data_IF_417243417133
#
_entry.id   IF_417243417133
#
_cell.length_a   1.000
_cell.length_b   1.000
_cell.length_c   1.000
_cell.angle_alpha   90.00
_cell.angle_beta   90.00
_cell.angle_gamma   90.00
#
_symmetry.space_group_name_H-M   'P 1'
#
loop_
_entity.id
_entity.type
_entity.pdbx_description
1 polymer ?
#
# COMPACT_ATOMS: atom_id res chain seq x y z
N UNK A 1 -15.17 21.93 -41.48
CA UNK A 1 -14.92 22.15 -40.05
C UNK A 1 -13.69 22.80 -39.53
N UNK A 2 -13.23 23.74 -39.54
CA UNK A 2 -11.95 23.92 -38.87
C UNK A 2 -11.63 23.75 -36.72
N UNK A 3 -10.34 22.62 -36.47
CA UNK A 3 -10.81 22.36 -35.44
C UNK A 3 -9.59 23.56 -34.85
N UNK A 4 -9.85 24.68 -34.13
CA UNK A 4 -9.84 25.63 -33.43
C UNK A 4 -8.58 24.87 -32.26
N UNK A 5 -7.68 25.60 -32.15
CA UNK A 5 -6.30 25.01 -31.21
C UNK A 5 -6.44 25.42 -30.13
N UNK A 6 -7.37 24.01 -29.01
CA UNK A 6 -7.23 24.76 -27.76
C UNK A 6 -6.07 24.43 -26.97
N UNK A 7 -5.79 25.92 -26.48
CA UNK A 7 -4.77 26.59 -25.58
C UNK A 7 -4.73 25.26 -24.80
N UNK A 8 -2.90 24.65 -24.85
CA UNK A 8 -3.02 22.93 -23.86
C UNK A 8 -2.08 23.93 -22.81
N UNK A 9 -3.18 24.30 -21.78
CA UNK A 9 -2.77 24.76 -20.16
C UNK A 9 -2.98 22.62 -19.87
N UNK A 10 -2.39 22.02 -19.64
CA UNK A 10 -2.80 20.39 -18.73
C UNK A 10 -3.57 20.72 -18.10
N UNK A 11 -4.92 20.52 -18.37
CA UNK A 11 -5.91 20.47 -17.17
C UNK A 11 -5.41 19.15 -15.76
N UNK A 12 -4.94 19.28 -15.29
CA UNK A 12 -4.72 18.78 -14.01
C UNK A 12 -6.09 18.42 -13.03
N UNK A 13 -6.77 19.09 -13.16
CA UNK A 13 -7.51 19.64 -12.05
C UNK A 13 -9.18 19.11 -12.57
N UNK A 14 -10.31 18.28 -11.74
CA UNK A 14 -11.38 18.49 -11.38
C UNK A 14 -11.83 19.43 -11.27
N UNK A 15 -12.36 20.42 -11.63
CA UNK A 15 -13.44 21.11 -11.67
C UNK A 15 -14.84 20.45 -10.43
N UNK A 16 -14.74 21.32 -9.32
CA UNK A 16 -16.05 20.74 -8.49
C UNK A 16 -17.11 21.85 -8.15
N UNK A 17 -18.03 21.58 -8.79
CA UNK A 17 -19.39 22.31 -9.07
C UNK A 17 -19.49 22.52 -7.29
N UNK A 18 -19.12 23.29 -6.95
CA UNK A 18 -19.79 23.96 -5.48
C UNK A 18 -21.34 23.78 -5.70
N UNK A 19 -21.94 22.93 -6.01
CA UNK A 19 -23.08 23.01 -5.35
C UNK A 19 -23.72 22.49 -3.57
N UNK A 20 -23.18 23.97 -3.06
CA UNK A 20 -23.61 24.21 -1.85
C UNK A 20 -25.38 24.66 -2.35
N UNK A 21 -25.75 23.28 -2.62
CA UNK A 21 -27.07 23.37 -2.68
C UNK A 21 -27.84 22.67 -1.40
N UNK A 22 -28.14 23.10 0.03
CA UNK A 22 -28.59 22.47 0.86
C UNK A 22 -29.92 21.61 0.34
N UNK A 23 -30.10 20.75 0.17
CA UNK A 23 -30.73 19.41 -0.04
C UNK A 23 -31.45 19.25 1.38
N UNK A 24 -32.81 19.90 1.94
CA UNK A 24 -33.40 19.86 3.28
C UNK A 24 -33.32 17.79 3.23
N UNK A 25 -33.47 17.58 4.46
CA UNK A 25 -33.52 16.25 5.29
C UNK A 25 -34.94 15.80 4.63
N UNK A 26 -34.77 14.86 3.71
CA UNK A 26 -35.74 13.79 3.57
C UNK A 26 -35.57 13.03 4.95
N UNK A 27 -37.06 13.68 5.38
CA UNK A 27 -37.21 12.50 6.79
C UNK A 27 -37.94 11.22 6.46
N UNK A 28 -37.03 10.16 6.55
CA UNK A 28 -37.99 9.31 6.14
C UNK A 28 -38.63 8.54 7.97
N UNK A 29 -39.71 8.55 7.77
CA UNK A 29 -40.80 7.77 8.66
C UNK A 29 -40.40 6.51 9.40
N UNK A 30 -39.76 6.29 10.17
CA UNK A 30 -39.77 5.12 11.30
C UNK A 30 -41.18 4.52 11.30
N UNK A 31 -41.48 3.54 10.83
CA UNK A 31 -42.47 2.91 11.46
C UNK A 31 -42.16 1.50 11.42
N UNK A 32 -42.59 1.02 12.55
CA UNK A 32 -42.30 -0.12 13.61
C UNK A 32 -42.28 -1.54 13.29
N UNK A 33 -41.63 -2.01 13.46
CA UNK A 33 -41.84 -3.67 13.85
C UNK A 33 -40.83 -4.18 14.70
N UNK A 34 -42.33 -5.09 15.52
CA UNK A 34 -42.11 -5.19 17.33
C UNK A 34 -40.56 -6.69 17.59
N UNK A 35 -40.28 -6.55 18.82
CA UNK A 35 -39.27 -7.43 19.02
C UNK A 35 -39.94 -8.61 19.20
N UNK A 36 -40.05 -9.83 18.52
CA UNK A 36 -39.97 -10.86 18.98
C UNK A 36 -39.13 -11.78 19.95
N UNK A 37 -38.98 -11.95 21.26
CA UNK A 37 -38.20 -12.72 22.54
C UNK A 37 -38.44 -13.97 21.64
N UNK A 38 -37.58 -14.87 21.33
CA UNK A 38 -37.10 -16.00 21.89
C UNK A 38 -36.34 -16.58 22.56
N UNK A 39 -37.23 -17.01 23.88
CA UNK A 39 -36.16 -17.86 24.82
C UNK A 39 -35.74 -19.58 24.15
N UNK A 40 -34.25 -19.50 24.12
CA UNK A 40 -33.76 -21.13 23.94
C UNK A 40 -33.02 -21.10 25.31
N UNK A 41 -33.00 -21.91 26.35
CA UNK A 41 -32.56 -22.80 27.84
C UNK A 41 -31.07 -23.05 27.87
N UNK A 42 -30.38 -22.72 29.35
CA UNK A 42 -29.42 -22.78 29.40
C UNK A 42 -29.55 -24.58 29.83
N UNK A 43 -28.61 -25.27 28.95
CA UNK A 43 -28.13 -26.55 29.58
C UNK A 43 -26.52 -26.62 30.03
N UNK A 44 -26.34 -26.63 31.14
CA UNK A 44 -25.06 -26.38 31.69
C UNK A 44 -24.33 -28.37 31.56
N UNK A 45 -23.24 -28.06 30.99
CA UNK A 45 -22.21 -29.45 31.23
C UNK A 45 -21.16 -28.77 31.99
N UNK A 46 -20.38 -29.58 32.84
CA UNK A 46 -20.15 -29.30 33.94
C UNK A 46 -18.30 -29.24 33.50
N UNK A 47 -17.64 -27.99 34.85
CA UNK A 47 -15.83 -28.10 34.71
C UNK A 47 -15.50 -29.53 35.28
N UNK A 48 -14.50 -29.80 35.10
CA UNK A 48 -14.34 -30.62 35.81
C UNK A 48 -13.10 -30.12 36.59
N UNK A 49 -12.68 -30.49 38.17
CA UNK A 49 -12.33 -30.19 39.03
C UNK A 49 -10.84 -29.89 38.78
N UNK A 50 -10.14 -29.44 38.66
CA UNK A 50 -8.35 -29.18 38.30
C UNK A 50 -7.36 -27.84 37.60
N UNK A 51 -8.53 -26.90 37.20
CA UNK A 51 -7.44 -25.67 36.84
C UNK A 51 -7.87 -24.58 37.48
N UNK A 52 -7.00 -23.81 38.40
CA UNK A 52 -6.77 -23.16 39.39
C UNK A 52 -6.07 -22.30 38.67
N UNK A 53 -6.69 -20.87 38.27
CA UNK A 53 -6.19 -19.85 37.02
C UNK A 53 -6.03 -19.11 38.06
N UNK A 54 -4.78 -18.35 37.49
CA UNK A 54 -3.61 -17.24 38.34
C UNK A 54 -2.77 -16.80 37.27
N UNK A 55 -2.93 -15.37 36.51
CA UNK A 55 -2.10 -14.80 35.61
C UNK A 55 -1.71 -15.33 34.01
N UNK A 56 -2.43 -14.41 33.49
CA UNK A 56 -1.86 -14.83 31.99
C UNK A 56 -1.07 -15.33 31.49
N UNK A 57 -0.73 -16.40 31.13
CA UNK A 57 0.32 -16.31 29.83
C UNK A 57 -0.19 -16.94 28.25
N UNK A 58 0.18 -16.27 27.32
CA UNK A 58 -0.15 -16.41 25.96
C UNK A 58 0.57 -17.85 25.80
N UNK A 59 0.05 -18.82 25.45
CA UNK A 59 0.94 -20.29 25.08
C UNK A 59 1.67 -19.76 24.08
N UNK A 60 2.93 -20.18 24.26
CA UNK A 60 3.98 -19.83 23.88
C UNK A 60 3.79 -21.23 23.11
N UNK A 61 3.91 -21.28 21.82
CA UNK A 61 4.07 -22.26 20.92
C UNK A 61 5.68 -21.87 21.07
N UNK A 62 6.29 -23.24 22.17
CA UNK A 62 7.54 -23.65 21.84
C UNK A 62 7.95 -24.20 20.66
N UNK A 63 8.23 -23.42 19.58
CA UNK A 63 9.26 -23.57 18.48
C UNK A 63 10.46 -24.30 19.07
N UNK A 64 10.73 -25.18 19.04
CA UNK A 64 11.91 -25.91 18.82
C UNK A 64 12.80 -25.22 18.03
N UNK A 65 13.38 -24.08 18.71
CA UNK A 65 14.76 -23.88 17.90
C UNK A 65 16.28 -24.63 17.96
N UNK A 66 15.81 -25.89 17.31
CA UNK A 66 16.93 -26.19 16.70
C UNK A 66 18.40 -25.39 16.59
N UNK A 67 18.82 -24.34 17.41
CA UNK A 67 19.89 -23.29 17.10
C UNK A 67 20.12 -22.99 18.85
N UNK A 68 20.38 -24.05 19.69
CA UNK A 68 21.15 -23.60 20.32
C UNK A 68 21.87 -25.13 21.39
N UNK A 69 23.60 -24.56 21.06
CA UNK A 69 24.56 -25.22 22.09
C UNK A 69 25.21 -26.41 20.89
N UNK A 70 26.17 -26.34 19.79
CA UNK A 70 26.92 -27.05 19.81
C UNK A 70 28.44 -25.99 20.07
N UNK A 71 28.93 -26.01 21.10
CA UNK A 71 30.03 -25.89 21.39
C UNK A 71 31.29 -26.39 20.84
N UNK A 72 31.85 -26.49 19.94
CA UNK A 72 32.91 -27.29 19.67
C UNK A 72 32.57 -28.48 19.07
N UNK A 73 32.61 -28.32 17.89
CA UNK A 73 32.80 -29.26 16.68
C UNK A 73 32.50 -28.76 14.92
N UNK A 74 33.88 -28.78 14.60
CA UNK A 74 34.48 -28.54 13.20
C UNK A 74 33.45 -27.77 12.11
N UNK A 75 33.84 -26.90 11.18
CA UNK A 75 33.03 -25.39 10.50
C UNK A 75 31.74 -26.34 9.48
N UNK A 76 31.86 -28.11 9.37
CA UNK A 76 30.42 -28.42 8.76
C UNK A 76 29.61 -28.35 9.29
N UNK A 77 29.35 -27.97 10.68
CA UNK A 77 28.44 -28.56 11.51
C UNK A 77 27.41 -26.75 11.50
N UNK A 78 27.99 -25.87 10.95
CA UNK A 78 27.78 -24.12 11.04
C UNK A 78 26.57 -23.92 10.28
N UNK A 79 25.76 -24.85 9.42
CA UNK A 79 24.55 -24.37 8.02
C UNK A 79 23.59 -25.11 8.37
N UNK A 80 23.41 -24.95 10.20
CA UNK A 80 21.84 -25.32 10.26
C UNK A 80 21.39 -24.45 9.49
N UNK A 81 20.28 -24.92 8.94
CA UNK A 81 19.31 -24.04 8.12
C UNK A 81 17.52 -23.98 8.72
N UNK A 82 18.07 -22.70 9.56
CA UNK A 82 17.16 -22.10 10.30
C UNK A 82 15.74 -22.10 9.42
N UNK A 83 14.41 -22.75 9.70
CA UNK A 83 13.30 -22.67 9.12
C UNK A 83 12.21 -21.97 10.00
N UNK A 84 12.16 -21.02 9.34
CA UNK A 84 10.66 -20.48 9.83
C UNK A 84 9.57 -20.97 10.08
N UNK A 85 8.71 -20.96 11.23
CA UNK A 85 7.37 -21.63 11.51
C UNK A 85 6.52 -21.07 10.24
N UNK A 86 5.69 -22.22 10.27
CA UNK A 86 4.33 -21.80 9.03
C UNK A 86 3.60 -20.85 9.56
N UNK A 87 3.39 -20.47 11.20
CA UNK A 87 2.73 -19.35 11.24
C UNK A 87 3.37 -19.02 12.71
N UNK A 88 3.14 -17.42 12.85
CA UNK A 88 4.05 -17.02 13.78
C UNK A 88 2.70 -16.15 14.50
N UNK A 89 2.14 -15.96 15.96
CA UNK A 89 1.43 -15.73 16.83
C UNK A 89 2.23 -14.45 17.16
N UNK A 90 2.08 -13.21 16.61
CA UNK A 90 2.41 -12.05 16.83
C UNK A 90 2.40 -11.06 18.18
N UNK A 91 2.65 -10.66 18.90
CA UNK A 91 2.62 -9.65 20.14
C UNK A 91 3.37 -9.02 20.11
N UNK A 92 3.12 -7.49 20.47
CA UNK A 92 3.85 -6.16 20.86
C UNK A 92 4.73 -6.65 21.81
N UNK A 93 6.04 -6.61 21.69
CA UNK A 93 7.51 -7.05 23.39
C UNK A 93 6.91 -5.52 23.68
N UNK A 94 7.07 -5.50 24.92
CA UNK A 94 7.25 -4.72 25.79
C UNK A 94 8.56 -4.09 26.04
N UNK A 95 9.88 -4.62 26.02
CA UNK A 95 10.91 -4.23 25.77
C UNK A 95 11.52 -4.12 24.37
N UNK A 96 12.80 -3.79 24.47
CA UNK A 96 13.86 -3.91 23.15
C UNK A 96 14.29 -4.88 23.25
N UNK A 97 14.63 -5.22 24.33
CA UNK A 97 15.19 -6.94 24.23
C UNK A 97 13.80 -8.08 23.68
N UNK A 98 13.17 -7.81 24.48
CA UNK A 98 12.13 -8.94 23.70
C UNK A 98 11.56 -8.51 22.35
N UNK A 99 11.49 -8.02 21.95
CA UNK A 99 11.71 -7.17 20.32
C UNK A 99 12.87 -7.81 19.55
N UNK A 100 14.08 -7.65 19.92
CA UNK A 100 15.15 -8.50 19.10
C UNK A 100 15.58 -9.81 19.30
N UNK A 101 15.32 -10.51 20.52
CA UNK A 101 14.51 -12.12 20.96
C UNK A 101 13.55 -12.39 19.60
N UNK A 102 12.33 -11.84 19.35
CA UNK A 102 11.39 -11.97 18.69
C UNK A 102 11.43 -12.38 17.50
N UNK A 103 12.39 -11.35 16.60
CA UNK A 103 13.05 -10.91 15.71
C UNK A 103 13.87 -12.17 15.19
N UNK A 104 15.35 -12.64 16.08
CA UNK A 104 15.97 -13.75 16.26
C UNK A 104 14.86 -14.74 16.17
N UNK A 105 14.54 -15.17 17.05
CA UNK A 105 13.94 -16.40 17.26
C UNK A 105 12.64 -17.03 16.24
N UNK A 106 11.98 -16.03 15.73
CA UNK A 106 10.90 -16.37 14.96
C UNK A 106 11.07 -15.93 13.44
N UNK A 107 12.33 -15.14 13.06
CA UNK A 107 12.03 -14.35 11.71
C UNK A 107 13.58 -14.60 11.25
N UNK A 108 14.41 -15.63 12.23
CA UNK A 108 16.04 -15.14 12.04
C UNK A 108 16.52 -14.11 11.58
N UNK A 109 16.28 -13.18 12.11
CA UNK A 109 17.14 -11.77 11.91
C UNK A 109 18.33 -11.72 13.29
N UNK A 110 19.58 -11.53 12.42
CA UNK A 110 20.84 -11.25 13.20
C UNK A 110 21.41 -9.95 13.75
N UNK A 111 20.82 -9.36 12.90
CA UNK A 111 21.28 -8.15 13.54
C UNK A 111 19.85 -6.72 13.36
N UNK A 112 19.85 -6.11 14.79
CA UNK A 112 18.66 -4.99 15.04
C UNK A 112 19.73 -3.59 14.95
N UNK A 113 19.12 -2.57 14.42
CA UNK A 113 20.25 -1.13 15.03
C UNK A 113 19.77 -1.11 16.58
N UNK A 114 20.87 -0.53 17.56
CA UNK A 114 21.05 -0.68 18.37
C UNK A 114 20.08 0.78 18.97
N UNK A 115 19.74 2.09 18.30
CA UNK A 115 18.76 2.90 18.00
C UNK A 115 17.27 3.21 17.78
N UNK A 116 17.19 2.22 17.09
CA UNK A 116 15.56 1.98 16.73
C UNK A 116 14.94 1.92 18.00
N UNK A 117 13.69 2.55 18.35
CA UNK A 117 12.88 2.54 18.89
C UNK A 117 11.81 1.44 18.77
N UNK A 118 11.40 0.82 20.25
CA UNK A 118 10.88 -0.06 20.22
C UNK A 118 9.22 -0.12 19.47
N UNK A 119 8.66 0.80 19.11
CA UNK A 119 7.02 0.80 18.89
C UNK A 119 8.14 0.64 17.08
N UNK A 120 8.62 1.05 16.34
CA UNK A 120 9.42 0.75 15.03
C UNK A 120 9.83 -0.48 15.53
N UNK A 121 10.37 -0.96 15.93
CA UNK A 121 10.32 -2.77 16.07
C UNK A 121 9.70 -3.76 16.21
N UNK A 122 8.55 -3.29 16.80
CA UNK A 122 7.17 -3.78 17.09
C UNK A 122 6.32 -4.00 15.59
N UNK A 123 6.59 -2.53 14.87
CA UNK A 123 5.99 -2.74 13.69
C UNK A 123 6.48 -3.63 12.69
N UNK A 124 8.29 -3.47 12.68
CA UNK A 124 8.55 -4.02 11.57
C UNK A 124 8.50 -5.56 11.51
N UNK A 125 8.25 -6.00 13.08
CA UNK A 125 8.17 -7.82 12.97
C UNK A 125 7.06 -8.15 13.18
N UNK A 126 5.80 -6.98 12.95
CA UNK A 126 4.83 -7.59 13.05
C UNK A 126 4.25 -7.43 11.66
N UNK A 127 5.05 -6.07 11.12
CA UNK A 127 4.79 -6.91 8.94
C UNK A 127 5.32 -8.23 8.67
N UNK A 128 6.38 -8.39 9.09
CA UNK A 128 7.50 -9.47 8.90
C UNK A 128 7.08 -10.72 8.72
N UNK A 129 6.12 -10.71 10.31
CA UNK A 129 5.27 -12.15 10.90
C UNK A 129 4.02 -12.36 9.59
N UNK A 130 3.41 -10.95 8.90
CA UNK A 130 2.82 -11.18 8.54
C UNK A 130 2.93 -11.78 7.09
N UNK A 131 4.01 -11.45 6.54
CA UNK A 131 4.39 -12.32 5.47
C UNK A 131 5.01 -13.23 5.50
N UNK A 132 5.53 -14.24 6.90
CA UNK A 132 5.92 -15.32 6.96
C UNK A 132 4.82 -16.31 7.10
N UNK A 133 3.77 -15.36 7.61
CA UNK A 133 2.23 -16.64 7.95
C UNK A 133 1.05 -17.09 6.74
N UNK A 134 1.58 -15.08 6.14
CA UNK A 134 0.84 -15.74 4.18
C UNK A 134 1.72 -16.55 3.50
N UNK A 135 2.87 -16.67 3.79
CA UNK A 135 3.97 -17.47 2.27
C UNK A 135 4.12 -18.65 3.69
N UNK A 136 3.46 -19.18 4.43
CA UNK A 136 4.00 -20.20 5.43
C UNK A 136 5.25 -20.62 5.46
N UNK A 137 5.99 -19.39 5.62
CA UNK A 137 7.33 -20.08 6.68
C UNK A 137 8.18 -20.20 5.49
N UNK A 138 8.18 -19.51 3.74
CA UNK A 138 8.85 -19.95 2.98
C UNK A 138 9.07 -18.82 2.54
N UNK A 139 8.98 -17.06 3.16
CA UNK A 139 9.65 -16.16 2.55
C UNK A 139 11.17 -16.13 3.27
N UNK A 140 11.86 -15.85 2.31
CA UNK A 140 13.16 -15.28 2.48
C UNK A 140 13.24 -14.11 3.65
N UNK A 141 13.70 -13.49 4.56
CA UNK A 141 14.03 -12.90 5.36
C UNK A 141 14.62 -12.09 5.43
N UNK A 142 14.51 -10.79 5.66
CA UNK A 142 16.15 -9.47 6.03
C UNK A 142 16.92 -10.99 6.85
N UNK A 143 18.32 -10.24 6.51
CA UNK A 143 19.09 -10.89 7.96
C UNK A 143 19.62 -9.38 8.72
N UNK A 144 19.32 -8.18 8.56
CA UNK A 144 19.83 -7.29 9.33
C UNK A 144 18.45 -5.92 9.00
N UNK A 145 17.97 -5.72 10.42
CA UNK A 145 17.18 -4.38 10.49
C UNK A 145 17.93 -2.89 10.59
N UNK A 146 18.01 -2.36 9.89
CA UNK A 146 18.89 -0.88 10.24
C UNK A 146 18.05 0.68 10.27
N UNK A 147 18.00 1.39 11.38
CA UNK A 147 17.40 2.66 11.73
C UNK A 147 18.33 3.77 10.80
N UNK A 148 17.99 3.90 9.60
CA UNK A 148 19.14 4.85 9.03
C UNK A 148 18.89 5.84 8.78
N UNK A 149 19.59 7.72 8.85
CA UNK A 149 19.28 8.66 8.38
C UNK A 149 19.55 8.24 7.12
N UNK A 150 18.13 8.40 6.22
CA UNK A 150 18.47 8.65 4.16
C UNK A 150 18.31 10.03 3.85
N UNK A 151 18.33 10.22 2.73
CA UNK A 151 18.44 11.85 2.22
C UNK A 151 17.00 12.17 2.09
N UNK A 152 16.51 13.49 2.39
CA UNK A 152 15.52 14.19 2.13
C UNK A 152 14.78 14.10 0.63
N UNK A 153 15.42 13.39 -0.24
CA UNK A 153 14.64 13.21 -1.51
C UNK A 153 14.08 11.82 -1.07
N UNK A 154 14.55 10.76 -0.31
CA UNK A 154 13.69 9.79 -0.32
C UNK A 154 12.95 9.58 0.96
N UNK A 155 11.92 9.58 0.36
CA UNK A 155 10.29 10.01 1.03
C UNK A 155 9.80 8.38 1.60
N UNK A 156 10.48 7.59 1.08
CA UNK A 156 10.36 5.57 1.65
C UNK A 156 10.17 5.69 3.37
N UNK A 157 9.07 5.03 3.92
CA UNK A 157 9.46 4.49 4.90
C UNK A 157 10.64 3.65 5.39
N UNK A 158 11.66 2.67 4.28
CA UNK A 158 12.21 1.89 4.38
C UNK A 158 12.69 1.44 3.06
N UNK A 159 14.13 0.74 3.00
CA UNK A 159 14.20 0.29 1.76
C UNK A 159 15.10 -0.94 2.16
N UNK A 160 14.55 -1.70 0.93
CA UNK A 160 15.92 -3.27 1.00
C UNK A 160 16.89 -3.03 0.34
N UNK A 161 17.77 -3.76 1.02
CA UNK A 161 19.28 -4.17 0.50
C UNK A 161 19.52 -5.55 0.29
N UNK A 162 19.74 -6.04 -1.28
CA UNK A 162 20.55 -7.41 -1.57
C UNK A 162 21.14 -8.09 -0.45
N UNK A 163 21.41 -9.14 -0.42
CA UNK A 163 22.29 -9.99 0.23
C UNK A 163 23.83 -9.85 -0.43
N UNK A 164 23.89 -9.72 -1.54
CA UNK A 164 24.84 -9.44 -2.44
C UNK A 164 25.55 -8.06 -2.77
N UNK A 165 25.07 -7.09 -1.93
CA UNK A 165 25.07 -5.92 -2.17
C UNK A 165 25.14 -5.15 -0.54
N UNK A 166 24.81 -5.91 0.64
CA UNK A 166 25.01 -5.78 2.06
C UNK A 166 26.01 -6.34 3.06
N UNK A 167 26.59 -7.10 2.12
CA UNK A 167 28.36 -7.97 2.31
C UNK A 167 28.15 -8.64 3.81
N UNK A 168 28.85 -8.58 4.67
CA UNK A 168 29.20 -9.60 6.19
C UNK A 168 27.77 -9.54 6.41
N UNK A 169 26.46 -8.18 6.42
CA UNK A 169 25.50 -8.14 6.93
C UNK A 169 24.29 -8.66 6.15
N UNK A 170 24.41 -9.62 5.10
CA UNK A 170 23.04 -10.16 4.61
C UNK A 170 22.63 -9.07 3.82
N UNK A 171 21.55 -9.70 3.73
CA UNK A 171 20.18 -8.69 3.29
C UNK A 171 19.15 -8.13 4.21
N UNK A 172 19.38 -6.86 3.74
CA UNK A 172 19.27 -5.53 5.41
C UNK A 172 17.52 -4.70 4.54
N UNK A 173 17.03 -4.78 5.53
CA UNK A 173 16.10 -3.26 5.65
C UNK A 173 16.68 -2.44 6.20
N UNK A 174 16.49 -1.22 5.41
CA UNK A 174 16.63 0.18 6.16
C UNK A 174 15.08 0.67 6.49
N UNK A 175 15.37 1.02 7.55
CA UNK A 175 14.22 1.85 8.23
C UNK A 175 14.58 2.99 8.39
N UNK A 176 13.09 4.20 7.25
CA UNK A 176 14.11 5.58 7.23
C UNK A 176 13.80 6.31 8.80
N UNK A 177 14.86 6.67 9.15
CA UNK A 177 14.66 7.35 10.44
C UNK A 177 14.96 8.63 10.30
N UNK A 178 15.17 9.42 9.25
CA UNK A 178 14.47 10.87 9.27
C UNK A 178 12.95 11.06 9.07
N UNK A 179 12.34 9.73 8.36
CA UNK A 179 11.32 9.97 8.12
C UNK A 179 10.34 10.12 9.35
N UNK A 180 10.81 8.45 10.33
CA UNK A 180 9.92 8.45 11.22
C UNK A 180 10.03 9.24 12.37
N UNK A 181 11.47 10.34 12.17
CA UNK A 181 11.09 11.24 13.05
C UNK A 181 10.73 12.47 13.16
N UNK A 182 10.27 12.99 11.84
CA UNK A 182 10.02 13.91 11.15
C UNK A 182 8.02 13.56 10.89
N UNK A 183 7.78 12.83 11.53
CA UNK A 183 6.19 11.98 11.36
C UNK A 183 5.26 13.24 11.17
N UNK A 184 5.12 14.04 12.01
CA UNK A 184 4.36 15.15 11.69
C UNK A 184 4.19 16.38 10.87
N UNK A 185 5.83 16.44 10.63
CA UNK A 185 5.85 17.53 9.53
C UNK A 185 5.48 16.99 8.37
N UNK A 186 5.44 15.65 8.12
CA UNK A 186 5.26 15.03 7.03
C UNK A 186 3.93 14.92 6.61
N UNK A 187 3.35 14.47 7.72
CA UNK A 187 1.54 14.86 7.40
C UNK A 187 0.76 16.13 7.36
N UNK A 188 1.85 16.94 8.05
CA UNK A 188 1.30 18.66 7.77
C UNK A 188 1.67 19.03 6.52
N UNK A 189 2.25 18.77 5.92
CA UNK A 189 3.08 18.83 4.33
C UNK A 189 2.28 18.51 3.67
N UNK A 190 1.39 17.14 3.75
CA UNK A 190 0.73 16.43 2.61
C UNK A 190 -0.92 17.22 2.78
N UNK A 191 -1.25 17.66 4.41
CA UNK A 191 -2.48 18.28 3.99
C UNK A 191 -2.30 19.78 3.72
N UNK A 192 -1.27 20.50 3.84
CA UNK A 192 -1.16 21.96 3.27
C UNK A 192 -0.95 21.53 1.67
N UNK A 193 -0.01 20.44 1.25
CA UNK A 193 -0.53 20.18 -0.28
C UNK A 193 -2.13 19.83 -0.78
N UNK A 194 -2.91 19.14 0.14
CA UNK A 194 -3.86 18.55 -0.77
C UNK A 194 -5.21 19.74 -0.43
N UNK A 195 -4.81 20.57 0.18
CA UNK A 195 -5.60 21.80 0.26
C UNK A 195 -5.05 23.13 -0.93
N UNK A 196 -4.04 23.30 -1.01
CA UNK A 196 -3.58 23.35 -2.39
C UNK A 196 -3.75 23.36 -3.70
N UNK A 197 -4.05 21.88 -3.45
CA UNK A 197 -4.07 21.35 -4.93
C UNK A 197 -6.18 21.08 -5.06
N UNK A 198 -6.62 21.82 -4.19
CA UNK A 198 -7.93 21.76 -4.39
C UNK A 198 -8.46 20.09 -4.09
N UNK A 199 -7.80 19.37 -3.58
CA UNK A 199 -7.97 17.61 -2.84
C UNK A 199 -9.10 17.93 -1.33
N UNK A 200 -8.63 18.78 -1.09
CA UNK A 200 -8.96 19.02 0.86
C UNK A 200 -9.36 20.48 0.83
N UNK A 201 -10.50 20.88 1.50
CA UNK A 201 -11.03 21.99 1.83
C UNK A 201 -10.98 22.24 3.47
N UNK A 202 -11.48 23.14 3.87
CA UNK A 202 -11.60 23.65 5.78
C UNK A 202 -13.66 23.56 5.19
N UNK A 203 -14.20 23.38 5.90
CA UNK A 203 -15.53 23.32 6.19
C UNK A 203 -16.03 24.70 6.80
N UNK A 204 -17.37 24.84 7.22
CA UNK A 204 -17.42 26.23 8.18
C UNK A 204 -17.24 26.03 9.49
N UNK A 205 -17.03 24.65 10.00
CA UNK A 205 -16.41 24.84 11.01
C UNK A 205 -15.26 24.67 11.62
N UNK A 206 -14.22 24.64 10.12
CA UNK A 206 -13.03 24.71 10.66
C UNK A 206 -12.28 23.65 9.74
N UNK A 207 -13.50 22.27 10.39
CA UNK A 207 -12.40 21.11 9.92
C UNK A 207 -12.28 21.06 8.81
N UNK A 208 -11.29 20.07 8.35
CA UNK A 208 -10.61 19.38 7.21
C UNK A 208 -11.77 18.39 6.47
N UNK A 209 -12.40 18.52 5.07
CA UNK A 209 -13.36 18.04 4.26
C UNK A 209 -12.77 17.57 3.01
N UNK A 210 -13.14 16.95 2.35
CA UNK A 210 -12.86 16.43 0.96
C UNK A 210 -13.71 16.87 -0.49
N UNK A 211 -13.20 16.93 -1.19
CA UNK A 211 -14.33 17.76 -2.48
C UNK A 211 -14.59 16.25 -2.83
N UNK A 212 -15.92 16.29 -3.25
CA UNK A 212 -17.05 15.37 -3.58
C UNK A 212 -16.54 13.83 -4.55
N UNK A 213 -15.77 14.36 -5.06
CA UNK A 213 -14.71 13.11 -6.03
C UNK A 213 -13.71 12.13 -5.62
N UNK A 214 -13.06 13.06 -4.63
CA UNK A 214 -12.87 12.32 -3.72
C UNK A 214 -12.72 11.77 -2.45
N UNK A 215 -14.27 11.53 -2.29
CA UNK A 215 -15.33 11.38 -0.86
C UNK A 215 -15.89 9.77 -1.52
N UNK A 216 -15.15 8.47 -0.92
CA UNK A 216 -15.46 7.53 -1.65
C UNK A 216 -15.93 6.55 -0.64
N UNK A 217 -16.94 6.88 0.23
CA UNK A 217 -16.97 6.35 1.65
C UNK A 217 -16.31 5.77 3.28
N UNK A 218 -16.19 4.59 3.25
CA UNK A 218 -15.38 4.28 4.46
C UNK A 218 -13.75 4.73 4.67
N UNK A 219 -13.03 4.74 3.68
CA UNK A 219 -11.95 4.90 3.70
C UNK A 219 -11.52 6.40 3.92
N UNK A 220 -12.13 7.19 3.30
CA UNK A 220 -12.68 8.74 3.18
C UNK A 220 -12.91 9.13 4.48
N UNK A 221 -13.85 8.72 5.07
CA UNK A 221 -13.98 8.76 6.59
C UNK A 221 -13.43 8.26 7.26
N UNK A 222 -12.83 7.27 7.59
CA UNK A 222 -11.66 7.13 8.49
C UNK A 222 -10.89 8.03 8.05
N UNK A 223 -10.18 8.76 7.13
CA UNK A 223 -8.92 9.72 6.64
C UNK A 223 -8.92 11.18 7.21
N UNK A 224 -10.37 11.28 7.48
CA UNK A 224 -11.44 12.81 7.72
C UNK A 224 -11.19 12.57 9.03
N UNK A 225 -11.63 11.24 9.41
CA UNK A 225 -11.49 11.58 11.39
C UNK A 225 -10.27 11.46 11.78
N UNK A 226 -9.05 10.52 11.24
CA UNK A 226 -8.04 10.94 11.60
C UNK A 226 -7.34 11.83 11.27
N UNK A 227 -7.33 12.47 10.26
CA UNK A 227 -6.57 14.21 9.64
C UNK A 227 -7.20 15.05 11.25
N UNK A 228 -8.67 14.93 11.11
CA UNK A 228 -8.81 16.45 12.09
C UNK A 228 -8.93 15.92 13.56
N UNK A 229 -8.59 14.60 13.63
CA UNK A 229 -8.14 14.31 15.05
C UNK A 229 -6.56 14.59 15.50
N UNK A 230 -5.72 14.37 14.71
CA UNK A 230 -4.27 14.74 13.87
C UNK A 230 -3.91 16.28 14.42
N UNK A 231 -5.06 17.19 13.18
CA UNK A 231 -4.90 18.60 13.61
C UNK A 231 -5.11 19.36 14.87
N UNK A 232 -5.69 18.35 15.76
CA UNK A 232 -6.26 19.30 16.93
C UNK A 232 -5.51 18.41 18.22
N UNK A 233 -5.08 17.52 18.64
CA UNK A 233 -4.05 16.57 19.42
C UNK A 233 -3.21 16.03 18.60
N UNK A 234 -2.22 16.49 18.23
CA UNK A 234 -0.80 15.59 17.03
C UNK A 234 0.02 14.58 18.07
N UNK A 235 -0.08 15.22 19.59
CA UNK A 235 0.71 14.67 20.47
C UNK A 235 0.22 13.23 21.03
N UNK A 236 -1.36 13.46 21.32
CA UNK A 236 -1.74 11.62 21.49
C UNK A 236 -1.70 10.92 20.45
N UNK A 237 -1.08 11.03 19.24
CA UNK A 237 -0.83 9.69 18.56
C UNK A 237 0.30 8.98 18.88
N UNK A 238 0.29 7.85 18.97
CA UNK A 238 1.72 7.16 18.80
C UNK A 238 2.44 6.89 17.04
N UNK A 239 3.55 6.46 17.25
CA UNK A 239 4.48 6.60 16.22
C UNK A 239 3.50 5.80 15.02
N UNK A 240 2.80 4.61 15.08
CA UNK A 240 2.57 3.60 14.98
C UNK A 240 0.95 4.75 13.98
N UNK A 241 0.19 5.17 14.77
CA UNK A 241 -0.90 5.60 14.58
C UNK A 241 -0.68 7.23 13.42
N UNK A 242 0.32 7.52 13.50
CA UNK A 242 1.16 8.40 12.35
C UNK A 242 1.55 7.97 11.60
N UNK A 243 1.89 6.39 11.11
CA UNK A 243 2.44 5.98 9.86
C UNK A 243 0.96 5.92 9.46
N UNK A 244 -0.10 4.79 10.05
CA UNK A 244 -1.04 4.67 9.92
C UNK A 244 -1.75 5.87 8.90
N UNK A 245 -2.08 6.99 9.50
CA UNK A 245 -2.56 8.25 9.03
C UNK A 245 -1.78 8.89 7.52
N UNK A 246 -0.72 8.31 7.83
CA UNK A 246 0.42 8.90 6.84
C UNK A 246 0.13 7.70 5.00
N UNK A 247 -0.27 6.73 5.48
CA UNK A 247 -0.73 5.38 4.52
C UNK A 247 -2.10 5.78 4.17
N UNK A 248 -2.73 5.77 4.82
CA UNK A 248 -4.26 6.44 4.64
C UNK A 248 -4.48 7.82 3.65
N UNK A 249 -3.31 8.84 3.65
CA UNK A 249 -3.55 9.92 2.95
C UNK A 249 -2.52 9.43 1.89
N UNK A 250 -1.42 8.67 1.67
CA UNK A 250 -0.56 8.17 1.03
C UNK A 250 -1.79 7.52 -0.29
N UNK A 251 -2.76 6.45 0.38
CA UNK A 251 -3.70 5.66 -0.53
C UNK A 251 -4.30 6.67 -1.65
N UNK A 252 -5.00 7.55 -0.86
CA UNK A 252 -5.86 8.47 -1.47
C UNK A 252 -4.86 9.50 -2.47
N UNK A 253 -4.03 10.13 -2.46
CA UNK A 253 -2.39 10.49 -3.31
C UNK A 253 -2.35 9.52 -4.30
N UNK A 254 -1.94 8.36 -3.76
CA UNK A 254 -1.69 7.11 -5.00
C UNK A 254 -2.85 7.54 -6.20
N UNK A 255 -4.11 7.14 -5.30
CA UNK A 255 -5.29 6.85 -6.37
C UNK A 255 -5.50 7.92 -7.67
N UNK A 256 -5.13 8.93 -6.96
CA UNK A 256 -5.51 10.28 -7.44
C UNK A 256 -4.13 10.57 -8.42
N UNK A 257 -2.99 10.32 -8.28
CA UNK A 257 -1.77 10.00 -9.45
C UNK A 257 -2.41 9.15 -10.43
N UNK A 258 -2.58 7.34 -9.95
CA UNK A 258 -2.96 6.64 -11.03
C UNK A 258 -3.93 6.96 -12.05
N UNK A 259 -5.07 7.67 -11.70
CA UNK A 259 -6.13 8.81 -12.18
C UNK A 259 -5.73 9.33 -13.59
N UNK A 260 -4.66 9.78 -13.10
CA UNK A 260 -4.21 11.08 -14.02
C UNK A 260 -3.08 9.90 -15.32
N UNK A 261 -2.65 9.45 -14.92
CA UNK A 261 -1.44 8.80 -15.06
C UNK A 261 -2.07 7.50 -16.17
N UNK A 262 -2.82 6.78 -15.74
CA UNK A 262 -3.68 5.55 -16.83
C UNK A 262 -4.90 6.13 -17.12
N UNK A 263 -4.93 7.29 -17.90
CA UNK A 263 -6.67 8.07 -18.53
C UNK A 263 -7.19 6.73 -19.06
N UNK A 264 -6.69 5.91 -20.16
CA UNK A 264 -7.39 5.26 -21.24
C UNK A 264 -8.03 4.15 -20.44
N UNK A 265 -7.45 3.82 -19.27
CA UNK A 265 -7.81 2.08 -18.41
C UNK A 265 -9.13 2.93 -17.79
N UNK A 266 -9.43 4.81 -16.88
CA UNK A 266 -10.11 4.65 -16.42
C UNK A 266 -10.97 5.71 -17.16
N UNK A 267 -11.02 5.75 -18.16
CA UNK A 267 -11.77 6.04 -19.69
C UNK A 267 -12.82 4.88 -19.93
N UNK A 268 -12.21 3.59 -20.04
CA UNK A 268 -13.19 2.28 -20.23
C UNK A 268 -13.28 1.80 -19.23
N UNK A 269 -13.05 1.62 -18.02
CA UNK A 269 -13.96 1.89 -16.36
C UNK A 269 -14.94 2.69 -16.67
N UNK A 270 -14.85 3.68 -16.89
CA UNK A 270 -16.08 5.04 -16.48
C UNK A 270 -17.21 4.22 -17.76
N UNK A 271 -16.42 4.49 -19.20
CA UNK A 271 -18.10 3.71 -19.99
C UNK A 271 -18.72 2.24 -19.53
N UNK A 272 -18.25 1.49 -18.80
CA UNK A 272 -18.81 0.35 -18.10
C UNK A 272 -20.10 0.89 -17.48
N UNK A 273 -20.16 2.00 -17.38
CA UNK A 273 -21.22 2.58 -16.29
C UNK A 273 -22.53 2.91 -17.56
N UNK A 274 -23.81 2.64 -17.79
CA UNK A 274 -24.71 3.17 -18.73
C UNK A 274 -24.94 4.52 -18.44
N UNK A 275 -25.24 4.63 -17.14
CA UNK A 275 -25.95 6.15 -16.72
C UNK A 275 -24.67 7.07 -17.23
N UNK A 276 -23.26 6.42 -16.61
CA UNK A 276 -22.26 8.18 -17.24
C UNK A 276 -22.27 7.52 -18.58
N UNK A 277 -22.64 6.85 -19.79
CA UNK A 277 -22.67 7.32 -20.95
C UNK A 277 -23.74 7.91 -21.42
N UNK A 278 -24.85 8.01 -20.51
CA UNK A 278 -26.61 8.31 -20.85
C UNK A 278 -26.06 9.72 -20.81
N UNK A 279 -25.80 10.24 -19.69
CA UNK A 279 -25.11 11.40 -19.62
C UNK A 279 -23.85 12.30 -20.26
N UNK A 280 -23.59 11.57 -20.68
CA UNK A 280 -22.04 11.94 -21.90
C UNK A 280 -22.45 12.00 -23.29
N UNK A 281 -23.68 11.53 -23.71
CA UNK A 281 -24.66 11.55 -24.97
C UNK A 281 -25.19 12.85 -24.94
N UNK A 282 -26.26 12.66 -23.77
CA UNK A 282 -26.75 13.90 -23.51
C UNK A 282 -26.12 15.04 -23.70
N UNK A 283 -24.77 15.37 -23.47
CA UNK A 283 -23.96 16.48 -23.98
C UNK A 283 -23.07 16.58 -25.13
N UNK A 284 -23.35 15.53 -25.89
CA UNK A 284 -22.55 15.13 -26.71
C UNK A 284 -20.89 15.06 -26.57
N UNK A 285 -20.76 14.54 -25.66
CA UNK A 285 -18.96 14.08 -24.90
C UNK A 285 -19.17 12.95 -24.90
N UNK A 286 -19.83 12.10 -25.47
CA UNK A 286 -19.59 9.89 -25.76
C UNK A 286 -18.02 10.37 -26.35
N UNK A 287 -17.01 9.53 -25.86
CA UNK A 287 -15.95 9.47 -26.41
C UNK A 287 -15.73 8.02 -27.48
N UNK A 288 -15.32 8.25 -28.59
CA UNK A 288 -14.96 7.08 -29.21
C UNK A 288 -13.39 6.16 -28.67
N UNK A 289 -13.64 5.27 -28.19
CA UNK A 289 -12.60 4.63 -26.84
C UNK A 289 -11.40 4.26 -27.89
N UNK A 290 -11.88 3.68 -29.54
CA UNK A 290 -10.68 3.32 -30.75
C UNK A 290 -9.77 4.41 -30.72
N UNK A 291 -10.82 5.61 -31.27
CA UNK A 291 -9.91 6.94 -31.37
C UNK A 291 -9.12 7.74 -30.09
N UNK A 292 -9.85 7.43 -29.14
CA UNK A 292 -8.52 7.83 -27.84
C UNK A 292 -6.92 6.37 -27.57
N UNK A 293 -7.69 5.57 -28.61
CA UNK A 293 -5.88 4.66 -28.14
C UNK A 293 -4.86 5.31 -28.92
N UNK A 294 -5.03 5.89 -29.74
CA UNK A 294 -4.65 6.78 -30.94
C UNK A 294 -3.53 8.26 -30.55
N UNK A 295 -4.54 8.46 -29.23
CA UNK A 295 -3.99 10.01 -28.86
C UNK A 295 -2.62 9.39 -27.94
N UNK A 296 -1.90 10.59 -27.66
CA UNK A 296 -0.91 10.73 -26.37
C UNK A 296 -1.78 10.73 -24.83
N UNK A 297 -1.16 9.85 -23.87
CA UNK A 297 -1.23 9.81 -23.05
C UNK A 297 -2.13 11.44 -22.13
N UNK A 298 -1.28 12.87 -23.01
CA UNK A 298 -1.58 14.25 -21.65
C UNK A 298 -3.23 14.15 -22.67
N UNK A 299 -2.97 14.21 -23.80
CA UNK A 299 -4.74 14.09 -25.01
C UNK A 299 -5.62 13.36 -23.56
N UNK A 300 -5.22 12.04 -23.47
CA UNK A 300 -6.32 11.23 -22.99
C UNK A 300 -6.76 11.49 -21.24
N UNK A 301 -5.75 12.26 -21.13
CA UNK A 301 -6.03 12.93 -19.46
C UNK A 301 -6.70 14.01 -19.83
N UNK A 302 -6.51 14.90 -20.64
CA UNK A 302 -7.54 16.01 -20.81
C UNK A 302 -8.77 15.45 -20.98
N UNK A 303 -9.20 14.66 -21.94
CA UNK A 303 -10.35 14.11 -22.17
C UNK A 303 -10.75 13.09 -20.97
N UNK A 304 -10.34 12.78 -20.18
CA UNK A 304 -10.70 12.10 -18.98
C UNK A 304 -11.09 13.29 -17.96
N UNK A 305 -10.62 14.20 -17.76
CA UNK A 305 -11.10 15.45 -17.09
C UNK A 305 -12.09 15.88 -17.77
N UNK A 306 -12.49 16.09 -18.41
CA UNK A 306 -13.39 17.03 -19.05
C UNK A 306 -14.28 16.28 -18.71
N UNK A 307 -14.54 14.86 -18.99
CA UNK A 307 -15.81 14.09 -19.09
C UNK A 307 -16.09 13.75 -17.32
N UNK A 308 -15.20 13.74 -16.85
CA UNK A 308 -15.68 13.15 -15.19
C UNK A 308 -15.96 14.92 -14.74
N UNK A 309 -15.70 15.98 -15.33
CA UNK A 309 -16.39 17.01 -14.98
C UNK A 309 -17.44 17.52 -15.19
N UNK A 310 -17.97 16.85 -16.38
CA UNK A 310 -19.16 17.19 -17.37
C UNK A 310 -19.73 15.65 -16.43
N UNK A 311 -19.88 15.06 -15.97
CA UNK A 311 -21.05 14.20 -15.56
C UNK A 311 -20.82 14.85 -13.88
N UNK A 312 -19.93 15.39 -13.17
CA UNK A 312 -19.82 16.01 -12.02
C UNK A 312 -20.91 16.96 -12.09
N UNK A 313 -20.90 18.03 -12.89
CA UNK A 313 -21.77 19.16 -13.39
C UNK A 313 -23.21 18.71 -13.61
N UNK A 314 -23.11 17.37 -14.04
CA UNK A 314 -24.81 17.04 -14.46
C UNK A 314 -25.07 16.08 -12.81
N UNK A 315 -24.34 15.93 -11.81
CA UNK A 315 -24.98 14.91 -10.75
C UNK A 315 -24.99 14.00 -10.42
N UNK A 316 -23.70 13.17 -11.45
CA UNK A 316 -23.53 12.13 -11.43
C UNK A 316 -22.49 11.50 -10.40
N UNK A 317 -22.89 10.87 -9.43
CA UNK A 317 -21.65 10.68 -8.32
C UNK A 317 -20.61 9.85 -8.62
N UNK A 318 -19.87 10.21 -9.49
CA UNK A 318 -18.98 9.75 -9.50
C UNK A 318 -17.56 10.33 -8.37
N UNK A 319 -16.27 9.39 -8.03
CA UNK A 319 -15.74 8.81 -7.14
C UNK A 319 -14.67 8.60 -7.49
N UNK A 320 -13.51 8.83 -6.99
CA UNK A 320 -12.18 8.03 -7.24
C UNK A 320 -12.27 6.96 -6.18
N UNK A 321 -12.41 5.66 -6.82
CA UNK A 321 -12.17 4.83 -5.86
C UNK A 321 -10.40 4.52 -5.28
N UNK A 322 -10.30 4.55 -3.83
CA UNK A 322 -9.20 4.15 -3.61
C UNK A 322 -9.66 3.69 -1.81
N UNK A 323 -8.46 2.45 -1.81
CA UNK A 323 -8.66 1.50 -0.46
C UNK A 323 -8.54 2.51 0.71
N UNK A 324 -8.70 2.12 2.06
CA UNK A 324 -7.65 1.93 3.46
C UNK A 324 -5.91 2.07 3.26
N UNK A 325 -5.31 3.08 3.70
CA UNK A 325 -3.96 2.62 3.66
C UNK A 325 -3.34 1.79 4.53
N UNK A 326 -2.44 0.85 4.51
CA UNK A 326 -1.99 -0.41 5.31
C UNK A 326 -0.57 0.20 5.91
N UNK A 327 -0.04 0.06 6.47
CA UNK A 327 0.37 0.78 7.57
C UNK A 327 1.68 -0.54 7.29
N UNK A 328 1.84 -1.50 6.90
CA UNK A 328 2.96 -2.60 6.38
C UNK A 328 3.46 -2.13 5.03
N UNK A 329 2.44 -1.81 4.31
CA UNK A 329 2.37 -1.30 2.78
C UNK A 329 3.80 -1.67 2.18
N UNK A 330 4.43 -0.30 3.09
CA UNK A 330 6.12 -0.72 2.51
C UNK A 330 6.61 -1.20 2.97
N UNK A 331 6.59 -2.45 4.13
CA UNK A 331 7.72 -3.92 4.24
C UNK A 331 6.81 -4.55 3.76
N UNK A 332 5.77 -4.78 2.70
CA UNK A 332 5.02 -6.08 1.84
C UNK A 332 5.61 -5.45 0.58
N UNK A 333 5.83 -4.41 0.53
CA UNK A 333 6.58 -3.89 -1.15
C UNK A 333 8.22 -4.67 -0.91
N UNK A 334 9.29 -4.15 0.03
CA UNK A 334 10.20 -4.09 0.09
C UNK A 334 10.58 -5.69 0.39
N UNK A 335 10.04 -6.48 0.90
CA UNK A 335 9.72 -8.02 0.95
C UNK A 335 9.76 -8.32 -0.48
N UNK A 336 8.71 -7.44 -1.45
CA UNK A 336 8.68 -8.20 -2.86
C UNK A 336 10.23 -7.97 -3.70
N UNK A 337 10.56 -7.33 -3.33
CA UNK A 337 11.83 -6.97 -3.66
C UNK A 337 13.27 -8.04 -3.32
N UNK A 338 12.91 -8.52 -2.31
CA UNK A 338 13.61 -9.70 -1.62
C UNK A 338 13.52 -11.05 -2.41
N UNK A 339 11.90 -11.08 -2.51
CA UNK A 339 11.38 -12.08 -2.78
C UNK A 339 11.78 -12.55 -3.92
N UNK A 340 11.38 -11.25 -5.14
CA UNK A 340 11.42 -11.70 -6.30
C UNK A 340 13.40 -11.68 -7.43
N UNK A 341 14.40 -10.96 -6.17
CA UNK A 341 15.43 -11.41 -6.02
C UNK A 341 15.93 -13.08 -6.30
N UNK A 342 15.08 -13.36 -5.11
CA UNK A 342 15.59 -14.65 -4.70
C UNK A 342 14.66 -16.12 -5.79
N UNK A 343 13.24 -15.59 -6.20
CA UNK A 343 12.93 -16.32 -7.40
C UNK A 343 13.36 -16.05 -9.24
N UNK A 344 13.89 -14.64 -9.56
CA UNK A 344 14.53 -14.49 -10.80
C UNK A 344 15.92 -14.95 -10.72
N UNK A 345 17.05 -14.44 -9.36
CA UNK A 345 18.20 -14.72 -9.36
C UNK A 345 18.97 -13.32 -9.52
N UNK A 346 19.99 -12.55 -9.07
CA UNK A 346 20.39 -11.68 -8.62
C UNK A 346 20.53 -10.77 -9.79
N UNK A 347 21.48 -11.49 -11.29
CA UNK A 347 21.92 -10.84 -12.06
C UNK A 347 20.56 -10.55 -13.14
N UNK A 348 19.34 -11.13 -13.40
CA UNK A 348 18.12 -11.29 -13.82
C UNK A 348 17.74 -9.94 -13.07
N UNK A 349 17.36 -9.94 -11.74
CA UNK A 349 16.55 -8.65 -11.12
C UNK A 349 17.47 -7.66 -11.44
N UNK A 350 18.59 -7.44 -11.15
CA UNK A 350 20.01 -6.03 -11.77
C UNK A 350 19.39 -5.67 -12.99
N UNK A 351 18.47 -6.50 -14.07
CA UNK A 351 18.38 -5.78 -15.42
C UNK A 351 17.04 -5.71 -15.00
N UNK A 352 16.22 -5.59 -14.18
CA UNK A 352 14.79 -5.12 -13.99
C UNK A 352 14.93 -3.96 -13.45
N UNK A 353 15.39 -3.36 -13.01
CA UNK A 353 16.21 -1.87 -12.12
C UNK A 353 15.32 -0.79 -12.81
N UNK A 354 15.17 0.86 -12.22
CA UNK A 354 15.18 1.28 -12.88
C UNK A 354 15.95 2.06 -14.10
N UNK A 355 15.71 2.78 -15.14
CA UNK A 355 16.43 3.19 -15.82
C UNK A 355 17.53 3.69 -15.55
N UNK A 356 17.73 4.80 -14.65
CA UNK A 356 18.59 5.63 -14.07
C UNK A 356 19.73 4.49 -13.13
N UNK A 357 19.35 3.63 -12.42
CA UNK A 357 19.88 2.39 -11.63
C UNK A 357 20.45 1.87 -12.61
N UNK A 358 19.78 1.27 -13.75
CA UNK A 358 20.49 0.67 -14.80
C UNK A 358 21.78 0.89 -15.46
N UNK A 359 21.71 2.45 -16.15
CA UNK A 359 22.58 3.38 -16.69
C UNK A 359 23.65 3.44 -15.51
N UNK A 360 23.71 3.51 -14.48
CA UNK A 360 24.46 3.51 -13.76
C UNK A 360 25.42 2.32 -13.11
N UNK A 361 24.62 1.05 -13.21
CA UNK A 361 25.48 0.00 -13.00
C UNK A 361 26.09 -0.57 -14.77
N UNK A 362 25.31 -0.55 -15.59
CA UNK A 362 26.05 -1.27 -16.84
C UNK A 362 25.79 0.08 -17.82
N UNK A 363 25.75 1.04 -17.74
CA UNK A 363 26.35 2.28 -18.83
C UNK A 363 24.86 2.32 -19.99
N UNK A 364 23.94 1.54 -19.96
CA UNK A 364 22.30 1.93 -20.35
C UNK A 364 21.45 1.19 -19.75
N UNK A 365 20.51 1.71 -20.06
CA UNK A 365 19.48 0.97 -19.92
C UNK A 365 19.24 -0.67 -19.99
N UNK A 366 18.85 -1.49 -19.15
CA UNK A 366 18.61 -2.82 -19.82
C UNK A 366 17.81 -3.01 -21.05
N UNK A 367 18.08 -4.19 -21.87
CA UNK A 367 17.11 -4.32 -22.87
C UNK A 367 15.66 -4.88 -22.37
N UNK A 368 15.47 -5.25 -21.09
CA UNK A 368 14.30 -5.84 -20.34
C UNK A 368 13.67 -4.61 -19.37
N UNK A 369 14.26 -3.21 -18.88
CA UNK A 369 13.55 -2.37 -18.81
C UNK A 369 13.26 -1.72 -19.91
N UNK A 370 13.90 -1.23 -21.08
CA UNK A 370 14.00 -0.71 -21.87
C UNK A 370 12.43 -1.08 -22.47
N UNK A 371 12.15 -2.36 -22.71
CA UNK A 371 11.36 -2.94 -23.67
C UNK A 371 10.00 -2.54 -22.65
N UNK A 372 9.70 -2.49 -21.25
CA UNK A 372 9.04 -2.75 -20.03
C UNK A 372 7.85 -1.07 -20.29
N UNK A 373 9.41 -0.13 -20.27
CA UNK A 373 9.03 1.09 -20.11
C UNK A 373 8.36 2.00 -21.50
N UNK A 374 9.02 1.47 -23.04
CA UNK A 374 8.45 1.98 -23.89
C UNK A 374 7.23 1.22 -24.70
N UNK A 375 6.75 -0.11 -23.53
CA UNK A 375 5.32 -0.46 -24.07
C UNK A 375 4.30 -0.25 -23.37
N UNK A 376 3.30 0.63 -24.19
CA UNK A 376 2.32 0.92 -23.62
C UNK A 376 1.09 0.49 -23.37
N UNK A 377 1.48 -1.22 -23.26
CA UNK A 377 0.68 -2.04 -23.00
C UNK A 377 0.54 -2.06 -21.58
N UNK A 378 2.11 -2.94 -21.75
CA UNK A 378 2.56 -2.77 -20.72
C UNK A 378 2.87 -2.23 -18.97
N UNK A 379 2.87 -0.76 -19.46
CA UNK A 379 2.58 0.64 -18.96
C UNK A 379 1.15 0.79 -18.37
N UNK A 380 0.13 0.45 -19.23
CA UNK A 380 -1.44 0.79 -18.80
C UNK A 380 -1.17 -0.22 -18.15
N UNK A 381 -1.31 -1.52 -17.65
CA UNK A 381 -1.21 -2.97 -16.98
C UNK A 381 -0.49 -2.49 -15.85
N UNK A 382 1.12 -1.76 -15.43
CA UNK A 382 1.61 -1.89 -14.45
C UNK A 382 0.54 -0.77 -13.60
N UNK A 383 0.41 0.42 -13.96
CA UNK A 383 -0.50 1.61 -13.48
C UNK A 383 -1.86 1.23 -12.93
N UNK A 384 -2.15 0.06 -13.52
CA UNK A 384 -3.52 -0.79 -12.50
C UNK A 384 -3.26 -1.01 -11.38
N UNK A 385 -1.97 -1.50 -10.78
CA UNK A 385 -1.70 -1.90 -9.66
C UNK A 385 -1.39 -0.57 -8.50
N UNK A 386 0.14 0.01 -9.25
CA UNK A 386 -0.18 1.47 -8.52
C UNK A 386 0.79 2.31 -9.33
N UNK A 387 0.88 3.55 -9.40
CA UNK A 387 1.58 4.58 -10.04
C UNK A 387 3.07 4.61 -10.19
N UNK A 388 3.43 3.80 -9.11
CA UNK A 388 5.22 3.30 -8.83
C UNK A 388 5.34 1.94 -9.59
N UNK A 389 4.61 1.17 -9.90
CA UNK A 389 4.82 0.04 -10.45
C UNK A 389 5.40 0.30 -11.98
N UNK A 390 4.69 0.99 -12.66
CA UNK A 390 5.41 1.87 -13.75
C UNK A 390 6.81 2.10 -13.99
N UNK A 391 7.36 2.03 -13.13
CA UNK A 391 9.05 2.74 -13.27
C UNK A 391 9.98 2.30 -13.40
N UNK A 392 9.63 0.35 -13.10
CA UNK A 392 10.43 -0.66 -13.83
C UNK A 392 9.85 -2.28 -14.02
N UNK A 393 10.60 -2.98 -14.50
CA UNK A 393 9.51 -4.21 -13.93
C UNK A 393 10.14 -5.14 -12.47
N UNK A 394 10.98 -4.31 -11.94
CA UNK A 394 11.64 -5.05 -10.57
C UNK A 394 10.63 -4.25 -9.43
N UNK A 395 10.03 -2.78 -10.30
CA UNK A 395 8.83 -2.27 -8.80
C UNK A 395 7.40 -2.61 -9.08
N UNK A 396 7.10 -2.92 -10.55
CA UNK A 396 5.80 -3.51 -10.83
C UNK A 396 5.51 -4.71 -10.16
N UNK A 397 6.72 -6.02 -10.09
CA UNK A 397 6.68 -6.86 -9.14
C UNK A 397 6.75 -6.87 -7.89
N UNK A 398 7.32 -6.27 -7.32
CA UNK A 398 7.43 -5.33 -6.25
C UNK A 398 5.69 -4.77 -5.23
N UNK A 399 5.28 -3.99 -6.34
CA UNK A 399 3.71 -4.12 -6.31
C UNK A 399 2.78 -4.84 -6.41
N UNK A 400 3.13 -5.80 -7.49
CA UNK A 400 2.02 -6.44 -7.28
C UNK A 400 2.30 -7.78 -6.20
N UNK A 401 3.10 -7.95 -5.61
CA UNK A 401 3.51 -8.78 -4.49
C UNK A 401 2.87 -8.27 -3.20
N UNK A 402 3.12 -7.04 -2.98
CA UNK A 402 2.81 -5.94 -2.23
C UNK A 402 1.34 -6.83 -1.78
N UNK A 403 0.18 -6.18 -3.16
CA UNK A 403 -0.83 -5.97 -3.28
C UNK A 403 -1.55 -8.06 -2.66
N UNK A 404 -0.98 -9.21 -3.35
CA UNK A 404 -1.14 -10.39 -2.66
C UNK A 404 -0.92 -10.60 -1.29
N UNK A 405 0.40 -9.90 -1.03
CA UNK A 405 0.19 -10.20 0.63
C UNK A 405 -1.21 -9.51 1.29
N UNK A 406 -1.38 -8.19 0.83
CA UNK A 406 -2.60 -7.17 1.80
C UNK A 406 -3.62 -8.24 1.35
N UNK A 407 -4.27 -8.72 0.31
CA UNK A 407 -5.04 -9.68 -0.14
C UNK A 407 -5.34 -10.75 0.52
N UNK A 408 -4.65 -11.44 0.53
CA UNK A 408 -4.48 -12.70 1.64
C UNK A 408 -4.94 -12.19 2.81
N UNK A 409 -4.00 -11.12 3.56
CA UNK A 409 -4.47 -10.62 4.87
C UNK A 409 -5.86 -10.39 5.09
N UNK A 410 -6.50 -9.71 3.84
CA UNK A 410 -8.02 -9.05 4.37
C UNK A 410 -8.82 -9.53 3.44
N UNK A 411 -8.91 -10.53 2.71
CA UNK A 411 -9.93 -11.05 2.15
C UNK A 411 -10.52 -10.39 0.81
N UNK A 412 -9.10 -9.79 0.25
CA UNK A 412 -9.59 -8.93 -0.67
C UNK A 412 -9.99 -9.54 -2.57
N UNK A 413 -10.64 -9.32 -3.02
CA UNK A 413 -10.61 -9.46 -4.66
C UNK A 413 -8.69 -10.06 -5.47
N UNK A 414 -9.07 -10.89 -6.29
CA UNK A 414 -8.01 -11.36 -6.96
C UNK A 414 -7.45 -10.37 -8.09
N UNK A 415 -6.25 -10.57 -8.24
CA UNK A 415 -5.88 -9.52 -9.52
C UNK A 415 -5.94 -9.97 -10.84
N UNK A 416 -6.81 -8.77 -11.42
CA UNK A 416 -6.93 -9.66 -13.02
C UNK A 416 -5.74 -10.07 -13.76
N UNK A 417 -6.07 -11.10 -14.69
CA UNK A 417 -5.50 -12.02 -15.33
C UNK A 417 -4.09 -11.86 -15.81
N UNK A 418 -4.74 -10.16 -16.60
CA UNK A 418 -3.32 -9.22 -17.07
C UNK A 418 -2.35 -9.46 -16.46
N UNK A 419 -2.45 -8.46 -15.29
CA UNK A 419 -1.79 -8.08 -14.26
C UNK A 419 -0.48 -9.28 -14.06
N UNK A 420 -1.23 -10.81 -13.28
CA UNK A 420 -0.89 -11.91 -13.33
C UNK A 420 0.04 -12.32 -14.06
N UNK A 421 -0.13 -12.32 -15.56
CA UNK A 421 0.79 -12.69 -16.59
C UNK A 421 2.03 -11.82 -16.95
N UNK A 422 1.30 -10.59 -16.72
CA UNK A 422 2.96 -9.68 -16.86
C UNK A 422 3.57 -10.51 -15.26
N UNK A 423 3.22 -10.20 -14.39
CA UNK A 423 3.82 -10.63 -12.80
C UNK A 423 4.65 -12.01 -13.37
N UNK A 424 4.06 -13.49 -13.69
CA UNK A 424 4.72 -14.38 -14.16
C UNK A 424 5.98 -14.21 -15.48
N UNK A 425 5.79 -13.15 -16.17
CA UNK A 425 6.77 -12.54 -17.37
C UNK A 425 7.77 -12.33 -16.43
N UNK A 426 7.79 -11.50 -15.77
CA UNK A 426 8.84 -11.21 -15.03
C UNK A 426 9.34 -12.02 -13.31
N UNK A 427 9.00 -13.31 -13.93
CA UNK A 427 8.79 -13.91 -12.54
C UNK A 427 8.51 -13.48 -10.94
N UNK A 428 7.62 -12.94 -11.11
CA UNK A 428 7.07 -12.56 -9.93
C UNK A 428 7.12 -13.77 -9.35
N UNK A 429 7.57 -13.71 -7.60
CA UNK A 429 7.66 -15.13 -6.97
C UNK A 429 5.88 -15.09 -6.17
N UNK A 430 5.71 -16.81 -5.65
CA UNK A 430 4.28 -17.47 -5.03
C UNK A 430 4.33 -16.75 -4.01
N UNK A 431 3.14 -16.29 -3.69
CA UNK A 431 2.50 -15.68 -2.44
C UNK A 431 2.02 -16.93 -1.96
#
# INVERSE_FOLDING_TARGET
MAILPIHTNSIKNINFCSDHKDNESIVVKNQGLTQDTVEISKEKKGLSKNAKWGIGIGAAAIITAAALLIRGKTKAAQEEIFKLAEHIDFSPAKTVEEARNFARTHLGIKNYDETMPLEVMNWVNEGLANVNNVTKGKAKMFDTIGYVPMEAKEKALACAISAKDGDEYGAILNINKTVFENMNEHINTMIKQALDRKVMFKNKEGKLDLYNFYKNNEASADLLKGLNEFSEKPDTFSLIDKIKLYEDFASLAYAKEAFYEAPMSKLKQLMKNEGIQETLLAHSKLPDLKQLEKLTTEQQRNVLVDITNTCLSSGDRIHLAYPKGDKFRTIYHEMGHIQHQNSAGYDLYMQMGKPDECEKRFGKVSDITNNFINSKEKQQTANRVSNYAPESPSEFVAEVYRKLISNALNGREKLSDDIMTLYAEYKGPAV
#
